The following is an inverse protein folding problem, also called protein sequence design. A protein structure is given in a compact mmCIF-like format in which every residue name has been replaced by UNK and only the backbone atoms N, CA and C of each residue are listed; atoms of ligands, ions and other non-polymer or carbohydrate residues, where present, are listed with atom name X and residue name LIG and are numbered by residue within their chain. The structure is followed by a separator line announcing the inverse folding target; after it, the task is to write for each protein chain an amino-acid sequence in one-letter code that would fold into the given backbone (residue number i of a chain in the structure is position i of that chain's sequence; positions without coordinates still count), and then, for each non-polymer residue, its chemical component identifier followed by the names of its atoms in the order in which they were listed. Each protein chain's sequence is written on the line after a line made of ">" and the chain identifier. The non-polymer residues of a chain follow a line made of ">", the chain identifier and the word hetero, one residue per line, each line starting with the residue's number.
data_IF_618618896586
#
_entry.id   IF_618618896586
#
_cell.length_a   1.000
_cell.length_b   1.000
_cell.length_c   1.000
_cell.angle_alpha   90.00
_cell.angle_beta   90.00
_cell.angle_gamma   90.00
#
_symmetry.space_group_name_H-M   'P 1'
#
loop_
_entity.id
_entity.type
_entity.pdbx_description
1 polymer ?
#
# COMPACT_ATOMS: atom_id res chain seq x y z
N UNK A 1 -2.32 7.00 36.87
CA UNK A 1 -1.19 5.87 36.41
C UNK A 1 -2.31 4.80 35.88
N UNK A 2 -2.94 5.25 34.42
CA UNK A 2 -3.59 3.64 33.89
C UNK A 2 -2.59 3.10 33.12
N UNK A 3 -2.55 1.76 33.90
CA UNK A 3 -2.22 0.58 33.39
C UNK A 3 -2.92 0.14 32.47
N UNK A 4 -2.44 0.37 31.24
CA UNK A 4 -2.92 0.16 29.87
C UNK A 4 -2.87 -1.72 29.98
N UNK A 5 -3.89 -2.35 29.86
CA UNK A 5 -4.11 -3.48 29.49
C UNK A 5 -2.50 -4.35 28.88
N UNK A 6 -1.93 -5.04 29.35
CA UNK A 6 -1.08 -6.04 28.62
C UNK A 6 -1.46 -6.86 27.69
N UNK A 7 -2.01 -6.56 26.48
CA UNK A 7 -2.48 -6.95 25.31
C UNK A 7 -1.54 -7.55 24.57
N UNK A 8 -1.70 -8.76 24.55
CA UNK A 8 -0.40 -9.60 24.48
C UNK A 8 -0.35 -9.28 22.48
N UNK A 9 0.88 -9.01 22.53
CA UNK A 9 1.23 -8.03 20.99
C UNK A 9 0.93 -9.22 19.79
N UNK A 10 0.88 -10.98 20.39
CA UNK A 10 0.43 -11.53 18.90
C UNK A 10 -0.99 -11.58 18.61
N UNK A 11 -2.18 -10.54 19.33
CA UNK A 11 -3.32 -10.80 19.39
C UNK A 11 -3.69 -9.95 18.43
N UNK A 12 -2.76 -8.64 17.69
CA UNK A 12 -3.32 -7.67 17.00
C UNK A 12 -1.95 -7.57 15.74
N UNK A 13 -0.93 -8.21 15.84
CA UNK A 13 0.36 -8.49 15.05
C UNK A 13 -0.22 -9.10 13.82
N UNK A 14 -1.01 -10.36 13.42
CA UNK A 14 -1.29 -10.61 12.18
C UNK A 14 -2.60 -10.47 11.62
N UNK A 15 -3.20 -9.61 12.47
CA UNK A 15 -4.04 -8.94 11.81
C UNK A 15 -3.83 -7.36 11.17
N UNK A 16 -2.52 -7.02 11.74
CA UNK A 16 -1.74 -5.82 11.15
C UNK A 16 -1.24 -6.17 9.68
N UNK A 17 -0.27 -7.29 9.81
CA UNK A 17 0.36 -7.53 8.58
C UNK A 17 -0.38 -8.68 7.73
N UNK A 18 -1.80 -8.83 8.24
CA UNK A 18 -2.59 -9.14 7.16
C UNK A 18 -3.23 -7.80 6.62
N UNK A 19 -4.02 -6.89 7.16
CA UNK A 19 -4.05 -5.43 6.64
C UNK A 19 -3.42 -4.97 5.42
N UNK A 20 -1.71 -4.70 5.91
CA UNK A 20 -0.87 -4.22 5.08
C UNK A 20 -0.45 -5.03 4.28
N UNK A 21 -0.18 -6.12 3.97
CA UNK A 21 -0.17 -7.18 2.61
C UNK A 21 -1.05 -7.26 1.60
N UNK A 22 -2.56 -7.36 2.03
CA UNK A 22 -3.70 -7.43 1.22
C UNK A 22 -3.59 -6.59 0.35
N UNK A 23 -3.50 -4.85 0.86
CA UNK A 23 -2.88 -3.96 -0.50
C UNK A 23 -1.89 -3.85 -1.21
N UNK A 24 -0.99 -4.39 -0.97
CA UNK A 24 0.83 -4.79 -1.10
C UNK A 24 0.39 -6.05 -2.68
N UNK A 25 0.08 -7.00 -2.08
CA UNK A 25 -0.43 -8.00 -3.44
C UNK A 25 -0.87 -7.59 -4.56
N UNK A 26 -1.88 -6.92 -4.21
CA UNK A 26 -3.18 -6.60 -4.76
C UNK A 26 -2.24 -5.70 -6.17
N UNK A 27 -1.62 -4.72 -5.12
CA UNK A 27 -0.87 -3.42 -6.58
C UNK A 27 0.14 -4.48 -7.35
N UNK A 28 0.90 -5.13 -6.73
CA UNK A 28 2.15 -5.77 -7.71
C UNK A 28 1.56 -6.92 -8.73
N UNK A 29 0.89 -7.62 -7.55
CA UNK A 29 0.29 -9.17 -8.59
C UNK A 29 -0.63 -9.39 -8.79
N UNK A 30 -1.89 -8.55 -8.13
CA UNK A 30 -3.45 -8.79 -9.40
C UNK A 30 -3.57 -7.83 -9.97
N UNK A 31 -2.01 -6.56 -9.86
CA UNK A 31 -2.67 -5.41 -11.16
C UNK A 31 -1.90 -6.48 -12.67
N UNK A 32 -0.72 -6.61 -12.18
CA UNK A 32 0.26 -7.77 -13.01
C UNK A 32 -0.40 -8.81 -14.42
N UNK A 33 -1.20 -9.62 -13.37
CA UNK A 33 -2.56 -10.25 -13.63
C UNK A 33 -3.44 -9.70 -14.76
N UNK A 34 -4.28 -8.59 -13.74
CA UNK A 34 -5.25 -7.71 -14.83
C UNK A 34 -4.98 -7.35 -16.41
N UNK A 35 -3.71 -6.68 -15.98
CA UNK A 35 -3.01 -6.24 -17.56
C UNK A 35 -2.92 -7.06 -18.42
N UNK A 36 -2.70 -8.16 -18.13
CA UNK A 36 -2.28 -9.72 -19.09
C UNK A 36 -4.01 -10.25 -19.36
N UNK A 37 -4.47 -10.08 -18.50
CA UNK A 37 -6.19 -10.80 -19.10
C UNK A 37 -6.95 -9.42 -19.67
N UNK A 38 -6.48 -8.44 -20.09
CA UNK A 38 -6.81 -7.16 -20.79
C UNK A 38 -6.12 -7.15 -22.41
N UNK A 39 -5.03 -8.15 -22.24
CA UNK A 39 -4.31 -8.35 -23.91
C UNK A 39 -3.44 -7.10 -23.56
N UNK A 40 -2.50 -6.73 -22.93
CA UNK A 40 -1.30 -5.47 -23.29
C UNK A 40 -0.59 -6.87 -22.96
N UNK A 41 0.63 -6.35 -23.46
CA UNK A 41 1.61 -6.80 -24.34
C UNK A 41 2.46 -6.65 -22.98
N UNK A 42 3.59 -7.96 -23.24
CA UNK A 42 4.08 -7.89 -21.75
C UNK A 42 5.61 -7.26 -21.26
N UNK A 43 5.89 -6.82 -22.94
CA UNK A 43 7.13 -5.49 -22.67
C UNK A 43 6.63 -4.07 -21.82
N UNK A 44 5.23 -3.89 -22.35
CA UNK A 44 4.84 -2.94 -21.67
C UNK A 44 4.78 -3.23 -20.13
N UNK A 45 3.77 -4.29 -20.12
CA UNK A 45 3.30 -4.79 -18.33
C UNK A 45 4.76 -4.84 -17.88
N UNK A 46 5.54 -5.57 -18.16
CA UNK A 46 6.97 -5.41 -17.09
C UNK A 46 7.73 -4.08 -16.56
N UNK A 47 7.88 -3.37 -17.94
CA UNK A 47 8.30 -2.15 -17.52
C UNK A 47 7.25 -0.91 -17.19
N UNK A 48 6.24 -1.06 -17.20
CA UNK A 48 5.21 -0.35 -16.35
C UNK A 48 4.82 -1.00 -14.62
N UNK A 49 4.62 -1.88 -14.55
CA UNK A 49 4.52 -2.35 -13.48
C UNK A 49 5.74 -2.71 -12.67
N UNK A 50 7.14 -2.40 -12.87
CA UNK A 50 8.40 -2.23 -12.37
C UNK A 50 8.60 -0.95 -11.48
N UNK A 51 7.58 0.04 -12.35
CA UNK A 51 7.59 1.46 -11.31
C UNK A 51 6.08 1.54 -9.99
N UNK A 52 5.74 0.28 -10.11
CA UNK A 52 4.99 0.20 -9.55
C UNK A 52 5.84 -0.23 -7.34
N UNK A 53 7.14 -0.62 -7.69
CA UNK A 53 7.60 -0.88 -6.78
C UNK A 53 9.06 0.40 -6.35
N UNK A 54 8.61 1.43 -6.95
CA UNK A 54 9.25 2.47 -6.66
C UNK A 54 9.03 3.18 -5.32
N UNK A 55 7.99 3.33 -4.85
CA UNK A 55 7.92 3.84 -3.22
C UNK A 55 8.37 2.85 -2.43
N UNK A 56 8.70 1.66 -2.52
CA UNK A 56 9.39 0.63 -1.52
C UNK A 56 11.36 1.30 -1.57
N UNK A 57 11.42 2.11 -2.84
CA UNK A 57 13.11 2.23 -2.80
C UNK A 57 12.78 3.62 -2.16
N UNK A 58 11.65 4.24 -2.26
CA UNK A 58 11.93 5.67 -2.26
C UNK A 58 11.64 6.15 -0.64
N UNK A 59 11.09 4.76 -0.19
CA UNK A 59 10.55 4.90 1.49
C UNK A 59 11.71 5.78 2.56
N UNK A 60 13.10 5.89 2.16
CA UNK A 60 14.14 6.26 3.34
C UNK A 60 13.80 7.98 3.20
N UNK A 61 13.00 8.56 2.05
CA UNK A 61 12.98 10.16 1.93
C UNK A 61 11.52 10.24 2.72
N UNK A 62 10.78 9.51 3.70
CA UNK A 62 9.82 9.98 4.11
C UNK A 62 9.53 9.42 5.59
N UNK A 63 10.04 7.93 5.56
CA UNK A 63 10.58 7.47 6.88
C UNK A 63 10.87 8.45 8.16
N UNK A 64 11.31 9.33 7.97
CA UNK A 64 11.41 10.17 9.22
C UNK A 64 10.33 10.83 9.47
N UNK A 65 9.47 11.28 8.43
CA UNK A 65 8.33 12.24 8.77
C UNK A 65 7.36 11.07 9.47
N UNK A 66 7.31 9.59 9.02
CA UNK A 66 6.02 9.17 9.71
C UNK A 66 6.14 9.10 10.72
N UNK A 67 7.84 8.85 11.04
CA UNK A 67 7.50 8.57 12.39
C UNK A 67 7.79 9.87 13.45
N UNK A 68 8.00 10.92 12.97
CA UNK A 68 8.02 11.80 13.88
C UNK A 68 6.78 12.84 14.12
N UNK A 69 5.66 12.74 13.25
CA UNK A 69 4.71 13.23 13.10
C UNK A 69 3.02 13.04 13.42
N UNK A 70 3.04 11.57 13.79
CA UNK A 70 1.59 11.12 14.32
C UNK A 70 1.87 9.66 14.98
N UNK A 71 0.99 9.00 15.46
CA UNK A 71 0.72 8.09 16.54
C UNK A 71 0.41 6.94 14.72
N UNK A 72 0.69 6.00 15.20
CA UNK A 72 1.48 4.92 14.30
C UNK A 72 0.24 4.75 13.81
N UNK A 73 -1.23 3.77 14.42
CA UNK A 73 -2.05 3.71 14.59
C UNK A 73 -3.15 4.77 13.55
N UNK A 74 -3.04 6.08 13.72
CA UNK A 74 -3.45 6.68 12.59
C UNK A 74 -2.80 6.93 11.60
N UNK A 75 -1.74 6.90 11.24
CA UNK A 75 -1.19 6.48 9.55
C UNK A 75 -1.53 5.01 9.07
N UNK A 76 -2.01 4.23 9.98
CA UNK A 76 -2.81 3.32 8.92
C UNK A 76 -4.01 3.18 8.82
N UNK A 77 -4.49 3.71 9.55
CA UNK A 77 -6.11 4.42 9.48
C UNK A 77 -5.84 4.83 8.28
N UNK A 78 -5.01 5.62 7.92
CA UNK A 78 -5.51 6.86 6.86
C UNK A 78 -4.57 6.50 5.52
N UNK A 79 -3.91 5.43 5.68
CA UNK A 79 -3.33 4.80 4.35
C UNK A 79 -4.28 3.95 3.84
N UNK A 80 -4.89 3.17 5.15
CA UNK A 80 -5.69 1.92 4.94
C UNK A 80 -7.24 2.88 3.68
N UNK A 81 -7.61 3.66 4.57
CA UNK A 81 -8.54 4.65 4.15
C UNK A 81 -8.20 5.41 2.38
N UNK A 82 -7.10 5.87 2.33
CA UNK A 82 -6.67 6.50 1.26
C UNK A 82 -6.25 5.29 -0.19
N UNK A 83 -5.68 4.29 0.03
CA UNK A 83 -5.82 2.68 -0.58
C UNK A 83 -7.68 2.44 -1.40
N UNK A 84 -8.23 2.41 -0.10
CA UNK A 84 -9.52 2.08 -0.55
C UNK A 84 -10.14 2.94 -1.69
N UNK A 85 -9.44 4.95 -1.40
CA UNK A 85 -10.22 5.25 -2.59
C UNK A 85 -9.55 5.10 -3.86
N UNK A 86 -8.32 5.16 -3.55
CA UNK A 86 -7.49 4.58 -4.80
C UNK A 86 -8.00 3.27 -5.97
N UNK A 87 -8.27 2.14 -4.85
CA UNK A 87 -8.86 1.23 -5.21
C UNK A 87 -10.12 1.23 -6.06
N UNK A 88 -11.39 2.17 -5.96
CA UNK A 88 -12.07 2.42 -6.36
C UNK A 88 -11.95 3.08 -7.51
N UNK A 89 -11.68 3.95 -7.17
CA UNK A 89 -10.86 4.98 -8.74
C UNK A 89 -10.67 4.12 -9.56
N UNK A 90 -9.61 3.15 -9.17
CA UNK A 90 -8.87 2.42 -10.32
C UNK A 90 -10.36 1.56 -11.11
N UNK A 91 -11.46 0.82 -10.24
CA UNK A 91 -12.34 0.50 -11.03
C UNK A 91 -13.09 1.07 -11.90
N UNK A 92 -13.00 2.20 -11.75
CA UNK A 92 -13.94 2.78 -12.55
C UNK A 92 -12.92 3.72 -13.89
N UNK A 93 -12.00 3.42 -13.52
CA UNK A 93 -11.10 3.71 -14.87
C UNK A 93 -10.73 2.32 -16.04
N UNK A 94 -11.05 1.41 -15.44
CA UNK A 94 -11.26 0.16 -16.33
C UNK A 94 -12.43 0.36 -17.67
N UNK A 95 -13.34 1.72 -17.60
CA UNK A 95 -14.25 1.30 -18.40
C UNK A 95 -14.00 2.74 -19.63
N UNK A 96 -12.93 3.48 -19.45
CA UNK A 96 -12.35 4.15 -20.34
C UNK A 96 -11.00 4.02 -21.36
N UNK A 97 -10.98 4.70 -22.15
CA UNK A 97 -10.14 4.45 -23.57
C UNK A 97 -8.32 4.35 -23.09
N UNK A 98 -8.56 4.95 -22.06
CA UNK A 98 -6.66 5.24 -21.13
C UNK A 98 -6.74 4.29 -20.32
N UNK A 99 -7.39 3.23 -20.05
CA UNK A 99 -7.64 2.50 -18.56
C UNK A 99 -5.96 2.40 -18.27
N UNK A 100 -5.43 1.51 -18.75
CA UNK A 100 -3.93 1.43 -18.80
C UNK A 100 -2.93 2.29 -18.22
N UNK A 101 -3.09 3.30 -18.73
CA UNK A 101 -2.32 4.41 -17.98
C UNK A 101 -2.93 5.13 -16.41
N UNK A 102 -4.20 5.37 -16.70
CA UNK A 102 -4.83 5.63 -15.47
C UNK A 102 -5.12 4.60 -14.53
N UNK A 103 -5.42 3.30 -14.26
CA UNK A 103 -5.65 2.40 -13.36
C UNK A 103 -3.96 2.39 -12.93
N UNK A 104 -2.82 2.20 -13.99
CA UNK A 104 -1.55 2.56 -13.42
C UNK A 104 -0.92 3.33 -12.58
N UNK A 105 -1.48 4.57 -12.64
CA UNK A 105 -1.00 5.82 -12.40
C UNK A 105 -1.51 5.66 -10.60
N UNK A 106 -3.12 5.17 -10.33
CA UNK A 106 -3.68 4.84 -9.99
C UNK A 106 -3.26 4.12 -8.87
N UNK A 107 -3.44 2.81 -8.89
CA UNK A 107 -1.86 1.70 -8.54
C UNK A 107 -0.51 2.64 -7.96
N UNK A 108 0.16 3.25 -8.90
CA UNK A 108 1.27 3.62 -8.57
C UNK A 108 1.07 4.85 -6.94
N UNK A 109 -0.25 5.66 -7.47
CA UNK A 109 -0.15 6.25 -6.19
C UNK A 109 -0.67 5.83 -4.96
N UNK A 110 -1.61 4.13 -5.09
CA UNK A 110 -2.25 3.49 -3.88
C UNK A 110 -0.59 2.73 -3.41
N UNK A 111 0.19 2.41 -4.52
CA UNK A 111 1.64 2.01 -3.60
C UNK A 111 2.38 2.70 -2.19
N UNK A 112 2.29 3.85 -2.20
CA UNK A 112 3.04 4.62 -1.35
C UNK A 112 2.24 4.35 0.08
N UNK A 113 0.80 3.81 -0.02
CA UNK A 113 0.35 3.95 1.08
C UNK A 113 0.90 2.75 2.03
N UNK A 114 0.48 1.32 1.24
CA UNK A 114 1.40 0.04 1.98
C UNK A 114 2.64 0.06 2.30
N UNK A 115 3.51 1.55 1.39
CA UNK A 115 5.02 1.39 1.39
C UNK A 115 4.77 2.36 3.47
N UNK A 116 4.12 3.38 3.03
CA UNK A 116 4.25 4.24 4.71
C UNK A 116 3.27 3.70 5.57
N UNK A 117 2.53 2.23 5.49
CA UNK A 117 2.11 1.25 6.67
C UNK A 117 3.09 0.21 7.22
N UNK A 118 3.68 0.07 6.06
CA UNK A 118 5.21 -0.96 6.33
C UNK A 118 6.53 -0.02 7.34
N UNK A 119 6.24 1.17 7.18
CA UNK A 119 7.27 2.26 8.35
C UNK A 119 6.88 2.16 9.37
N UNK A 120 4.98 1.92 9.15
CA UNK A 120 3.98 2.31 10.69
C UNK A 120 4.47 1.23 11.77
N UNK A 121 4.18 0.03 11.24
CA UNK A 121 4.27 -0.95 11.29
C UNK A 121 5.37 -1.39 12.10
N UNK A 122 6.73 -1.53 11.46
CA UNK A 122 8.35 -1.35 11.81
C UNK A 122 8.08 -1.06 13.15
N UNK A 123 7.90 0.46 13.34
CA UNK A 123 7.68 1.25 14.26
C UNK A 123 7.06 0.77 15.11
N UNK A 124 6.01 0.10 15.19
CA UNK A 124 5.33 -0.49 16.31
C UNK A 124 5.88 -1.57 16.82
N UNK A 125 6.69 -2.54 16.10
CA UNK A 125 7.06 -3.61 17.01
C UNK A 125 8.41 -3.58 17.51
N UNK A 126 8.99 -2.36 16.92
CA UNK A 126 10.42 -1.74 17.96
C UNK A 126 10.23 -1.39 19.46
N UNK A 127 9.11 -0.55 19.46
CA UNK A 127 8.39 -0.29 20.52
C UNK A 127 7.86 -0.88 21.73
N UNK A 128 7.04 -2.17 21.20
CA UNK A 128 6.32 -3.31 21.82
C UNK A 128 6.69 -4.17 22.47
#
# INVERSE_FOLDING_TARGET
>A
MTKNTDKNPWTWIPALYFTQGLPYVIIVVVSVIMYKELNIPNDKIGLYTSWLYLPWVLKPFWSPFVELKSTKKNWILGMQFLVSLFFIAAGFTLKMNNFFILSLSLFTMAAFAPATNDIASDGLYMTA
#
